data_IF_274624438694
#
_entry.id   IF_274624438694
#
_cell.length_a   1.000
_cell.length_b   1.000
_cell.length_c   1.000
_cell.angle_alpha   90.00
_cell.angle_beta   90.00
_cell.angle_gamma   90.00
#
_symmetry.space_group_name_H-M   'P 1'
#
loop_
_entity.id
_entity.type
_entity.pdbx_description
1 polymer ?
#
# COMPACT_ATOMS: atom_id res chain seq x y z
N UNK A 1 52.23 -32.40 -17.02
CA UNK A 1 51.78 -32.22 -15.88
C UNK A 1 52.93 -31.26 -14.87
N UNK A 2 52.44 -30.11 -14.01
CA UNK A 2 52.71 -29.58 -13.31
C UNK A 2 53.51 -30.55 -12.47
N UNK A 3 55.07 -29.83 -12.67
CA UNK A 3 56.16 -31.09 -11.69
C UNK A 3 55.99 -29.77 -10.44
N UNK A 4 55.41 -28.95 -10.25
CA UNK A 4 55.47 -28.20 -9.14
C UNK A 4 53.75 -27.65 -8.38
N UNK A 5 53.63 -28.20 -7.23
CA UNK A 5 51.94 -27.85 -6.44
C UNK A 5 51.78 -26.67 -6.42
N UNK A 6 50.75 -25.87 -7.04
CA UNK A 6 51.32 -24.18 -6.70
C UNK A 6 50.28 -23.54 -5.85
N UNK A 7 49.58 -24.43 -4.48
CA UNK A 7 49.14 -24.02 -2.94
C UNK A 7 50.56 -24.70 -1.86
N UNK A 8 51.31 -25.23 -2.33
CA UNK A 8 52.17 -26.13 -1.24
C UNK A 8 53.93 -26.19 -1.62
N UNK A 9 54.00 -25.92 -2.48
CA UNK A 9 55.23 -25.62 -3.56
C UNK A 9 56.42 -27.26 -3.43
N UNK A 10 55.67 -28.42 -3.46
CA UNK A 10 56.02 -29.69 -3.53
C UNK A 10 56.45 -30.14 -4.71
N UNK A 11 57.53 -30.62 -4.99
CA UNK A 11 57.84 -30.54 -6.20
C UNK A 11 57.73 -32.65 -6.59
N UNK A 12 57.92 -32.76 -7.97
CA UNK A 12 57.69 -34.21 -8.58
C UNK A 12 56.60 -34.84 -8.18
N UNK A 13 55.04 -33.82 -8.18
CA UNK A 13 53.90 -34.56 -8.52
C UNK A 13 53.24 -34.76 -9.73
N UNK A 14 53.63 -36.44 -9.69
CA UNK A 14 53.04 -37.19 -10.88
C UNK A 14 51.62 -37.61 -11.18
N UNK A 15 50.53 -37.01 -10.17
CA UNK A 15 48.91 -37.02 -10.22
C UNK A 15 48.70 -36.10 -10.29
N UNK A 16 47.35 -35.66 -10.74
CA UNK A 16 46.70 -34.45 -10.33
C UNK A 16 46.08 -34.20 -9.55
N UNK A 17 46.37 -35.06 -8.46
CA UNK A 17 45.93 -34.81 -6.28
C UNK A 17 47.19 -34.75 -5.72
N UNK A 18 47.68 -33.51 -5.55
CA UNK A 18 48.46 -33.61 -4.53
C UNK A 18 48.79 -34.36 -3.09
N UNK A 19 49.61 -35.43 -3.68
CA UNK A 19 49.69 -36.17 -1.95
C UNK A 19 50.17 -35.28 -0.69
N UNK A 20 50.70 -34.33 -0.43
CA UNK A 20 51.07 -33.73 0.48
C UNK A 20 50.26 -32.88 0.60
N UNK A 21 48.98 -31.92 0.53
CA UNK A 21 48.41 -30.89 0.36
C UNK A 21 46.69 -31.68 -0.24
N UNK A 22 46.20 -32.43 -0.39
CA UNK A 22 45.33 -32.79 -1.00
C UNK A 22 44.85 -32.26 -2.17
N UNK A 23 45.37 -31.38 -2.53
CA UNK A 23 44.69 -30.26 -3.62
C UNK A 23 44.37 -31.23 -5.09
N UNK A 24 43.95 -30.90 -6.21
CA UNK A 24 43.73 -31.28 -7.56
C UNK A 24 44.47 -30.23 -7.88
N UNK A 25 45.19 -30.13 -9.07
CA UNK A 25 46.21 -28.95 -9.08
C UNK A 25 45.56 -28.64 -10.68
N UNK A 26 44.79 -29.40 -11.19
CA UNK A 26 44.03 -28.45 -12.45
C UNK A 26 42.74 -27.60 -11.79
N UNK A 27 42.14 -28.18 -10.96
CA UNK A 27 40.98 -27.17 -10.76
C UNK A 27 41.58 -26.04 -9.46
N UNK A 28 42.71 -25.86 -9.04
CA UNK A 28 43.26 -24.93 -8.11
C UNK A 28 43.81 -24.33 -9.20
N UNK A 29 44.77 -24.18 -10.35
CA UNK A 29 44.69 -23.57 -11.18
C UNK A 29 43.83 -23.01 -12.05
N UNK A 30 43.34 -23.83 -12.03
CA UNK A 30 41.82 -23.03 -12.80
C UNK A 30 40.76 -22.19 -12.16
N UNK A 31 40.58 -22.25 -10.63
CA UNK A 31 40.48 -21.38 -9.68
C UNK A 31 41.35 -19.77 -9.60
N UNK A 32 42.82 -19.59 -9.29
CA UNK A 32 43.87 -19.04 -9.31
C UNK A 32 43.67 -18.29 -11.09
N UNK A 33 43.17 -18.55 -12.12
CA UNK A 33 43.00 -18.27 -12.75
C UNK A 33 42.14 -17.33 -13.30
N UNK A 34 40.64 -17.74 -12.49
CA UNK A 34 39.70 -17.22 -12.36
C UNK A 34 39.73 -15.69 -11.93
N UNK A 35 40.26 -15.57 -10.62
CA UNK A 35 40.94 -14.82 -9.91
C UNK A 35 41.95 -13.51 -10.07
N UNK A 36 42.62 -14.27 -11.28
CA UNK A 36 43.40 -12.92 -12.16
C UNK A 36 42.62 -12.84 -13.03
N UNK A 37 41.70 -12.70 -13.62
CA UNK A 37 40.63 -12.64 -14.71
C UNK A 37 40.27 -11.01 -14.14
N UNK A 38 39.65 -11.26 -12.89
CA UNK A 38 38.35 -10.62 -12.51
C UNK A 38 36.80 -10.87 -12.90
N UNK A 39 35.31 -10.07 -12.14
CA UNK A 39 34.60 -10.66 -12.37
C UNK A 39 34.71 -9.65 -14.17
N UNK A 40 33.77 -11.15 -14.76
CA UNK A 40 33.59 -11.17 -16.08
C UNK A 40 32.54 -9.65 -16.27
N UNK A 41 33.02 -8.53 -17.10
CA UNK A 41 31.93 -7.47 -17.55
C UNK A 41 30.67 -8.09 -17.96
N UNK A 42 29.38 -6.78 -17.56
CA UNK A 42 28.17 -7.46 -17.25
C UNK A 42 27.85 -7.60 -18.88
N UNK A 43 26.97 -8.87 -19.12
CA UNK A 43 27.06 -9.23 -20.66
C UNK A 43 25.61 -8.69 -20.97
N UNK A 44 25.51 -7.46 -21.91
CA UNK A 44 24.93 -6.69 -22.64
C UNK A 44 24.02 -8.06 -23.40
N UNK A 45 22.89 -8.26 -22.59
CA UNK A 45 21.75 -9.13 -23.67
C UNK A 45 21.39 -8.54 -24.56
N UNK A 46 21.77 -8.70 -26.08
CA UNK A 46 21.08 -8.22 -27.02
C UNK A 46 19.50 -8.75 -26.76
N UNK A 47 18.99 -7.22 -26.77
CA UNK A 47 17.55 -7.23 -26.54
C UNK A 47 16.51 -7.77 -27.49
N UNK A 48 16.18 -8.97 -27.10
CA UNK A 48 15.10 -9.61 -28.78
C UNK A 48 14.40 -8.71 -29.01
N UNK A 49 14.64 -8.17 -30.42
CA UNK A 49 13.42 -7.18 -30.79
C UNK A 49 11.79 -7.53 -30.71
N UNK A 50 11.77 -6.73 -29.89
CA UNK A 50 10.21 -6.81 -29.62
C UNK A 50 9.09 -6.49 -31.10
N UNK A 51 8.48 -7.66 -31.43
CA UNK A 51 7.69 -7.47 -32.32
C UNK A 51 6.88 -6.33 -32.69
N UNK A 52 6.97 -5.32 -33.56
CA UNK A 52 6.40 -4.34 -33.28
C UNK A 52 4.81 -3.94 -33.33
N UNK A 53 4.79 -3.84 -32.05
CA UNK A 53 2.91 -3.09 -32.22
C UNK A 53 3.16 -1.68 -32.53
N UNK A 54 2.06 -1.49 -33.41
CA UNK A 54 2.08 -0.40 -34.58
C UNK A 54 1.96 0.93 -33.40
N UNK A 55 3.35 2.03 -33.26
CA UNK A 55 3.27 3.11 -32.05
C UNK A 55 2.01 3.52 -32.30
N UNK A 56 1.01 3.22 -31.47
CA UNK A 56 -0.19 4.71 -30.68
C UNK A 56 0.37 5.96 -30.79
N UNK A 57 0.50 6.48 -31.34
CA UNK A 57 0.97 8.44 -31.58
C UNK A 57 1.03 8.49 -30.17
N UNK A 58 2.40 8.82 -29.51
CA UNK A 58 3.10 9.38 -28.47
C UNK A 58 2.39 11.01 -29.10
N UNK A 59 1.20 11.64 -28.83
CA UNK A 59 1.36 12.62 -28.31
C UNK A 59 2.21 13.43 -28.37
N UNK A 60 3.09 14.42 -29.61
CA UNK A 60 4.23 14.79 -29.12
C UNK A 60 4.69 15.84 -27.45
N UNK A 61 5.59 15.10 -27.10
CA UNK A 61 6.19 15.49 -25.60
C UNK A 61 5.59 17.08 -25.89
N UNK A 62 5.18 17.45 -24.96
CA UNK A 62 4.37 18.87 -24.57
C UNK A 62 5.56 19.59 -24.36
N UNK A 63 6.45 20.67 -24.79
CA UNK A 63 7.29 21.50 -24.21
C UNK A 63 7.70 21.60 -22.58
N UNK A 64 8.49 21.29 -21.67
CA UNK A 64 9.20 21.34 -20.49
C UNK A 64 8.89 22.41 -19.87
N UNK A 65 7.67 22.63 -19.36
CA UNK A 65 7.47 23.72 -18.33
C UNK A 65 8.39 24.36 -17.35
N UNK A 66 8.99 25.21 -17.63
CA UNK A 66 10.00 25.92 -16.40
C UNK A 66 9.61 25.60 -14.90
N UNK A 67 10.29 25.21 -14.27
CA UNK A 67 10.10 24.55 -13.20
C UNK A 67 10.69 25.51 -12.07
N UNK A 68 9.49 26.18 -11.92
CA UNK A 68 9.16 27.72 -11.06
C UNK A 68 8.48 28.09 -10.94
N UNK A 69 7.36 27.88 -11.53
CA UNK A 69 5.98 28.85 -11.21
C UNK A 69 5.49 27.82 -10.12
N UNK A 70 4.64 29.22 -9.23
CA UNK A 70 4.02 28.34 -8.06
C UNK A 70 2.66 27.78 -8.54
N UNK A 71 2.56 26.42 -8.80
CA UNK A 71 2.52 25.33 -9.74
C UNK A 71 0.73 25.00 -9.03
N UNK A 72 -0.63 25.80 -9.09
CA UNK A 72 -1.79 24.92 -8.80
C UNK A 72 -1.67 23.62 -9.74
N UNK A 73 -1.16 22.01 -9.22
CA UNK A 73 -0.90 20.94 -9.97
C UNK A 73 -2.18 20.29 -9.34
N UNK A 74 -2.68 19.26 -10.32
CA UNK A 74 -4.08 18.31 -9.91
C UNK A 74 -4.11 16.82 -10.60
N UNK A 75 -4.07 16.17 -9.85
CA UNK A 75 -4.45 14.66 -10.48
C UNK A 75 -5.17 14.68 -11.35
N UNK A 76 -5.31 13.89 -12.29
CA UNK A 76 -6.45 13.84 -12.85
C UNK A 76 -6.76 12.06 -13.23
N UNK A 77 -8.20 11.39 -13.18
CA UNK A 77 -8.41 10.26 -13.25
C UNK A 77 -8.91 10.02 -14.54
N UNK A 78 -8.44 9.35 -15.84
CA UNK A 78 -8.67 8.97 -16.91
C UNK A 78 -9.72 8.10 -17.71
N UNK A 79 -9.91 7.12 -16.63
CA UNK A 79 -10.15 6.24 -16.42
C UNK A 79 -12.07 5.98 -16.57
N UNK A 80 -12.47 5.22 -17.51
CA UNK A 80 -13.80 4.57 -18.05
C UNK A 80 -14.40 3.85 -17.07
N UNK A 81 -15.84 4.22 -16.40
CA UNK A 81 -16.64 2.78 -16.12
C UNK A 81 -16.76 1.59 -16.77
N UNK A 82 -16.89 1.78 -18.07
CA UNK A 82 -17.37 0.70 -18.78
C UNK A 82 -15.75 -0.41 -18.67
N UNK A 83 -14.96 0.54 -19.14
CA UNK A 83 -13.86 -0.98 -19.24
C UNK A 83 -13.40 -1.30 -17.40
N UNK A 84 -13.36 -0.69 -16.69
CA UNK A 84 -13.77 -0.79 -15.15
C UNK A 84 -14.72 -2.08 -14.90
N UNK A 85 -16.08 -2.21 -15.36
CA UNK A 85 -16.81 -3.35 -15.64
C UNK A 85 -16.54 -4.53 -16.13
N UNK A 86 -15.85 -4.01 -17.32
CA UNK A 86 -15.62 -5.11 -18.21
C UNK A 86 -14.56 -6.24 -17.46
N UNK A 87 -13.55 -5.39 -16.79
CA UNK A 87 -12.65 -5.88 -15.83
C UNK A 87 -12.92 -6.14 -14.74
N UNK A 88 -14.20 -5.99 -14.07
CA UNK A 88 -15.10 -6.38 -12.84
C UNK A 88 -15.79 -7.69 -13.29
N UNK A 89 -16.50 -7.68 -14.70
CA UNK A 89 -17.54 -8.99 -14.65
C UNK A 89 -16.59 -10.20 -14.81
N UNK A 90 -15.58 -10.01 -16.21
CA UNK A 90 -14.63 -11.08 -16.11
C UNK A 90 -13.64 -11.75 -14.83
N UNK A 91 -13.24 -10.46 -13.73
CA UNK A 91 -12.97 -11.07 -12.34
C UNK A 91 -13.78 -11.74 -11.36
N UNK A 92 -15.60 -11.30 -11.63
CA UNK A 92 -16.44 -12.08 -10.28
C UNK A 92 -17.00 -13.17 -11.09
N UNK A 93 -15.95 -13.51 -12.87
CA UNK A 93 -16.36 -14.85 -13.39
C UNK A 93 -15.25 -16.06 -12.87
N UNK A 94 -14.31 -15.69 -12.81
CA UNK A 94 -13.01 -16.17 -12.49
C UNK A 94 -12.81 -16.12 -10.57
N UNK A 95 -13.31 -15.47 -10.25
CA UNK A 95 -13.34 -15.89 -8.69
C UNK A 95 -14.85 -16.91 -8.08
N UNK A 96 -15.65 -16.79 -8.73
CA UNK A 96 -16.65 -17.53 -8.93
C UNK A 96 -16.27 -19.47 -9.22
N UNK A 97 -15.48 -18.89 -10.62
CA UNK A 97 -14.85 -20.19 -10.62
C UNK A 97 -13.79 -21.29 -10.43
N UNK A 98 -13.02 -20.95 -9.68
CA UNK A 98 -12.03 -20.62 -8.50
C UNK A 98 -12.37 -20.73 -6.71
N UNK A 99 -13.38 -20.71 -7.05
CA UNK A 99 -13.95 -20.94 -5.31
C UNK A 99 -13.88 -19.58 -4.42
N UNK A 100 -13.33 -18.79 -5.18
CA UNK A 100 -12.83 -17.50 -4.20
C UNK A 100 -11.72 -16.68 -4.22
N UNK A 101 -10.57 -18.47 -4.55
CA UNK A 101 -9.24 -18.02 -4.95
C UNK A 101 -8.56 -16.77 -6.33
N UNK A 102 -9.30 -16.78 -6.91
CA UNK A 102 -8.90 -15.49 -7.84
C UNK A 102 -8.90 -14.23 -7.64
N UNK A 103 -9.76 -13.87 -6.23
CA UNK A 103 -10.05 -12.59 -5.82
C UNK A 103 -8.55 -11.95 -5.33
N UNK A 104 -7.74 -12.49 -4.92
CA UNK A 104 -6.62 -11.58 -5.12
C UNK A 104 -5.76 -11.39 -5.88
N UNK A 105 -6.15 -11.84 -7.39
CA UNK A 105 -5.43 -11.60 -8.85
C UNK A 105 -6.93 -10.13 -9.06
N UNK A 106 -7.74 -10.37 -9.14
CA UNK A 106 -8.64 -9.34 -9.43
C UNK A 106 -8.75 -8.07 -8.73
N UNK A 107 -8.35 -8.28 -7.39
CA UNK A 107 -8.52 -6.93 -6.55
C UNK A 107 -7.03 -6.21 -7.30
N UNK A 108 -5.53 -6.98 -7.77
CA UNK A 108 -4.60 -6.58 -8.32
C UNK A 108 -4.99 -5.83 -9.78
N UNK A 109 -5.75 -6.62 -10.66
CA UNK A 109 -5.92 -6.09 -11.95
C UNK A 109 -6.66 -4.97 -11.65
N UNK A 110 -7.93 -4.72 -10.59
CA UNK A 110 -8.67 -3.51 -10.67
C UNK A 110 -7.61 -2.35 -9.80
N UNK A 111 -6.66 -2.84 -8.62
CA UNK A 111 -5.69 -1.22 -8.32
C UNK A 111 -4.90 -1.04 -9.71
N UNK A 112 -4.57 -2.26 -10.48
CA UNK A 112 -3.19 -1.54 -11.59
C UNK A 112 -4.08 -0.67 -12.47
N UNK A 113 -5.53 -1.20 -13.06
CA UNK A 113 -6.14 -0.37 -14.01
C UNK A 113 -6.33 0.89 -13.31
N UNK A 114 -7.10 1.37 -11.75
CA UNK A 114 -6.92 2.77 -11.26
C UNK A 114 -5.52 3.34 -10.99
N UNK A 115 -4.32 2.79 -10.82
CA UNK A 115 -3.50 3.38 -10.52
C UNK A 115 -2.65 3.68 -12.10
N UNK A 116 -2.91 3.20 -13.26
CA UNK A 116 -2.78 3.53 -14.76
C UNK A 116 -3.40 4.26 -15.08
N UNK A 117 -4.42 4.90 -15.22
CA UNK A 117 -5.29 5.66 -15.55
C UNK A 117 -5.42 6.61 -14.36
N UNK A 118 -4.39 6.79 -13.22
CA UNK A 118 -4.42 8.54 -12.55
C UNK A 118 -3.70 8.74 -13.53
N UNK A 119 -3.35 10.17 -13.89
CA UNK A 119 -2.22 11.15 -14.36
C UNK A 119 -2.14 12.20 -13.27
N UNK A 120 -1.02 12.21 -12.88
CA UNK A 120 -0.13 13.36 -12.35
C UNK A 120 0.75 14.37 -12.90
N UNK A 121 1.18 15.52 -13.32
CA UNK A 121 1.50 16.20 -13.97
C UNK A 121 2.06 15.82 -15.13
N UNK A 122 1.20 15.03 -15.80
CA UNK A 122 1.27 14.63 -17.73
C UNK A 122 2.19 12.89 -17.18
N UNK A 123 2.77 12.61 -15.97
CA UNK A 123 2.43 10.70 -15.75
C UNK A 123 1.75 10.21 -14.85
N UNK A 124 1.53 9.09 -15.62
CA UNK A 124 0.39 7.96 -14.92
C UNK A 124 2.05 7.31 -14.15
N UNK A 125 1.08 7.02 -12.83
CA UNK A 125 0.84 5.79 -11.59
C UNK A 125 1.14 4.28 -12.41
N UNK A 126 2.14 3.82 -11.72
CA UNK A 126 2.25 2.04 -11.66
C UNK A 126 2.17 1.69 -10.88
N UNK A 127 1.62 0.08 -10.75
CA UNK A 127 1.26 -0.72 -9.60
C UNK A 127 1.91 -2.01 -10.25
N UNK A 128 2.87 -2.46 -9.15
CA UNK A 128 3.70 -4.09 -9.14
C UNK A 128 3.34 -4.41 -8.47
N UNK A 129 2.43 -4.98 -7.51
CA UNK A 129 1.58 -5.63 -6.59
C UNK A 129 1.44 -7.12 -7.50
N UNK A 130 1.51 -8.00 -6.90
CA UNK A 130 0.93 -9.44 -7.67
C UNK A 130 -0.13 -10.07 -6.47
N UNK A 131 -0.77 -11.23 -7.29
CA UNK A 131 -2.22 -11.81 -6.44
C UNK A 131 -1.34 -13.04 -5.87
N UNK A 132 -0.15 -13.34 -5.52
CA UNK A 132 0.52 -14.25 -5.44
C UNK A 132 1.08 -13.88 -4.03
N UNK A 133 1.44 -12.54 -4.00
CA UNK A 133 1.92 -11.95 -2.93
C UNK A 133 0.67 -11.58 -2.24
N UNK A 134 -0.41 -11.51 -2.18
CA UNK A 134 -1.65 -11.15 -1.16
C UNK A 134 -2.12 -12.43 -1.16
N UNK A 135 -1.91 -13.62 -1.87
CA UNK A 135 -2.42 -14.90 -1.46
C UNK A 135 -1.49 -15.70 -0.24
N UNK A 136 -0.06 -15.53 -0.49
CA UNK A 136 0.56 -15.82 0.84
C UNK A 136 0.61 -14.77 2.09
N UNK A 137 0.52 -13.98 1.67
CA UNK A 137 0.14 -12.89 2.84
C UNK A 137 -0.83 -13.39 3.61
N UNK A 138 -2.02 -13.20 2.71
CA UNK A 138 -3.68 -14.17 3.66
C UNK A 138 -3.18 -15.07 4.20
N UNK A 139 -2.48 -16.40 3.44
CA UNK A 139 -2.55 -17.37 4.21
C UNK A 139 -1.89 -17.43 5.69
N UNK A 140 -0.74 -16.59 5.42
CA UNK A 140 0.26 -16.28 6.86
C UNK A 140 -0.71 -15.98 7.61
N UNK A 141 -1.63 -14.97 7.43
CA UNK A 141 -2.65 -14.31 8.64
C UNK A 141 -3.64 -15.35 9.45
N UNK A 142 -4.33 -16.13 8.10
CA UNK A 142 -5.19 -17.34 8.38
C UNK A 142 -4.30 -17.90 9.44
N UNK A 143 -3.37 -18.84 9.13
CA UNK A 143 -2.42 -19.56 10.26
C UNK A 143 -2.33 -19.15 11.36
N UNK A 144 -1.95 -17.87 11.68
CA UNK A 144 -1.36 -17.39 12.63
C UNK A 144 -2.45 -16.54 13.63
N UNK A 145 -3.57 -16.33 12.81
CA UNK A 145 -4.20 -15.27 13.56
C UNK A 145 -5.67 -15.86 13.57
N UNK A 146 -6.18 -15.87 12.29
CA UNK A 146 -7.93 -16.70 11.98
C UNK A 146 -8.41 -17.47 12.61
N UNK A 147 -7.34 -18.73 12.43
CA UNK A 147 -7.50 -19.93 12.74
C UNK A 147 -7.69 -19.77 14.14
N UNK A 148 -6.56 -19.61 14.95
CA UNK A 148 -6.24 -19.82 16.31
C UNK A 148 -7.18 -18.69 16.93
N UNK A 149 -7.83 -17.66 16.64
CA UNK A 149 -8.66 -16.39 17.19
C UNK A 149 -10.67 -17.54 17.05
N UNK A 150 -10.29 -17.71 15.64
CA UNK A 150 -11.58 -18.92 15.69
C UNK A 150 -11.99 -19.64 16.48
N UNK A 151 -10.95 -20.71 16.92
CA UNK A 151 -10.78 -21.74 17.51
C UNK A 151 -10.89 -21.73 18.85
N UNK A 152 -10.43 -20.40 19.49
CA UNK A 152 -10.53 -19.70 21.02
C UNK A 152 -12.21 -19.55 21.26
N UNK A 153 -12.72 -19.20 20.20
CA UNK A 153 -13.86 -18.53 19.99
C UNK A 153 -15.11 -20.04 20.08
N UNK A 154 -14.64 -20.62 19.16
CA UNK A 154 -15.89 -21.78 18.58
C UNK A 154 -15.53 -23.00 19.41
N UNK A 155 -14.43 -23.54 20.30
CA UNK A 155 -14.27 -24.81 20.88
C UNK A 155 -14.85 -24.40 22.22
N UNK A 156 -14.82 -23.88 23.12
CA UNK A 156 -15.42 -23.89 24.32
C UNK A 156 -17.43 -23.47 23.97
N UNK A 157 -17.90 -23.39 23.04
CA UNK A 157 -19.05 -23.41 22.95
C UNK A 157 -19.50 -24.66 21.79
N UNK A 158 -18.81 -25.44 20.93
CA UNK A 158 -18.88 -26.71 20.67
C UNK A 158 -19.25 -27.32 21.92
N UNK A 159 -17.72 -27.37 22.55
CA UNK A 159 -17.28 -29.36 24.18
C UNK A 159 -18.09 -28.52 24.70
N UNK A 160 -19.29 -27.50 25.06
CA UNK A 160 -20.17 -27.35 25.97
C UNK A 160 -19.43 -26.80 27.17
N UNK A 161 -18.51 -26.24 27.19
CA UNK A 161 -17.78 -25.20 28.56
C UNK A 161 -18.51 -24.95 29.41
N UNK A 162 -17.62 -24.76 30.38
CA UNK A 162 -18.27 -23.91 31.45
C UNK A 162 -17.93 -22.16 30.98
N UNK A 163 -18.56 -21.16 31.44
CA UNK A 163 -19.43 -19.88 31.38
C UNK A 163 -18.10 -19.09 31.38
N UNK A 164 -17.09 -19.26 32.19
CA UNK A 164 -16.06 -18.72 33.02
C UNK A 164 -15.22 -19.05 31.51
N UNK A 165 -14.79 -20.01 31.50
CA UNK A 165 -13.95 -20.67 29.99
C UNK A 165 -14.21 -19.99 28.65
N UNK A 166 -15.68 -20.02 28.47
CA UNK A 166 -16.18 -18.78 27.46
C UNK A 166 -15.50 -17.74 27.18
N UNK A 167 -16.12 -16.99 28.43
CA UNK A 167 -15.48 -15.58 28.37
C UNK A 167 -14.38 -15.38 28.40
N UNK A 168 -13.54 -16.12 29.18
CA UNK A 168 -11.85 -16.16 28.97
C UNK A 168 -10.89 -16.03 27.89
N UNK A 169 -11.94 -17.18 27.12
CA UNK A 169 -11.02 -17.62 25.74
C UNK A 169 -11.77 -16.38 24.69
N UNK A 170 -13.03 -16.16 24.85
CA UNK A 170 -12.95 -14.76 24.07
C UNK A 170 -12.31 -13.81 24.55
N UNK A 171 -12.27 -13.19 25.70
CA UNK A 171 -11.60 -12.34 26.04
C UNK A 171 -9.93 -12.38 25.41
N UNK A 172 -9.39 -13.86 25.40
CA UNK A 172 -8.24 -13.67 24.99
C UNK A 172 -7.99 -13.50 22.99
N UNK A 173 -9.39 -13.91 22.79
CA UNK A 173 -9.01 -14.03 21.28
C UNK A 173 -9.37 -12.24 20.88
N UNK A 174 -10.16 -11.62 22.05
CA UNK A 174 -10.14 -10.40 21.53
C UNK A 174 -8.70 -9.60 21.58
N UNK A 175 -8.30 -9.65 22.67
CA UNK A 175 -6.67 -9.35 22.96
C UNK A 175 -5.95 -9.66 21.50
N UNK A 176 -6.15 -10.49 21.07
CA UNK A 176 -4.92 -11.12 20.00
C UNK A 176 -5.62 -10.14 18.69
N UNK A 177 -6.96 -10.13 18.43
CA UNK A 177 -7.46 -9.46 17.39
C UNK A 177 -7.17 -7.90 17.60
N UNK A 178 -6.70 -7.45 19.19
CA UNK A 178 -6.67 -5.79 18.93
C UNK A 178 -4.88 -5.83 18.95
N UNK A 179 -4.18 -6.70 18.58
CA UNK A 179 -2.91 -6.63 18.55
C UNK A 179 -2.74 -6.79 16.77
N UNK A 180 -3.80 -8.19 15.85
CA UNK A 180 -3.19 -8.09 15.02
C UNK A 180 -4.07 -7.06 14.06
N UNK A 181 -5.14 -6.41 13.98
CA UNK A 181 -5.46 -5.73 13.50
C UNK A 181 -4.19 -4.47 13.26
N UNK A 182 -4.82 -3.62 13.73
CA UNK A 182 -3.16 -2.04 13.65
C UNK A 182 -2.15 -3.09 12.88
N UNK A 183 -1.11 -4.43 13.04
CA UNK A 183 -0.15 -5.05 12.29
C UNK A 183 -0.54 -5.03 11.18
N UNK A 184 -1.63 -5.69 10.71
CA UNK A 184 -2.03 -5.73 9.14
C UNK A 184 -2.46 -4.58 8.83
N UNK A 185 -3.16 -3.38 9.57
CA UNK A 185 -3.42 -2.11 9.07
C UNK A 185 -2.30 -1.71 8.02
N UNK A 186 -0.98 -1.72 9.06
CA UNK A 186 0.62 -1.01 8.20
C UNK A 186 0.98 -1.63 7.78
N UNK A 187 0.64 -3.22 8.18
CA UNK A 187 1.32 -3.82 6.69
C UNK A 187 0.90 -3.60 5.25
N UNK A 188 -0.51 -4.38 5.27
CA UNK A 188 -1.58 -3.22 4.24
C UNK A 188 -0.92 -2.11 3.26
N UNK A 189 -0.91 -1.19 4.59
CA UNK A 189 -0.47 0.25 4.03
C UNK A 189 0.98 0.24 3.17
N UNK A 190 1.53 -0.83 3.81
CA UNK A 190 3.42 -0.62 3.75
C UNK A 190 3.36 -1.02 1.92
N UNK A 191 2.65 -2.53 1.93
CA UNK A 191 2.93 -3.61 0.53
C UNK A 191 2.28 -2.61 -0.55
N UNK A 192 1.10 -1.68 -0.10
CA UNK A 192 0.33 -0.91 -1.14
C UNK A 192 1.55 -0.05 -1.92
N UNK A 193 2.25 1.01 -0.84
CA UNK A 193 2.87 2.32 -0.80
C UNK A 193 4.11 1.14 -1.75
N UNK A 194 4.81 0.36 -1.42
CA UNK A 194 6.30 -0.26 -2.35
C UNK A 194 5.69 -0.54 -3.29
N UNK A 195 4.89 -0.97 -3.88
CA UNK A 195 4.04 -1.29 -5.23
C UNK A 195 3.81 -0.36 -6.22
N UNK A 196 3.33 1.09 -5.32
CA UNK A 196 3.20 1.91 -6.01
C UNK A 196 4.32 2.88 -6.86
N UNK A 197 4.63 3.40 -7.70
CA UNK A 197 5.80 3.87 -8.38
C UNK A 197 5.15 5.26 -9.28
N UNK A 198 5.66 6.40 -9.58
CA UNK A 198 5.43 7.27 -10.28
C UNK A 198 6.88 8.10 -11.42
N UNK A 199 7.33 7.77 -12.61
CA UNK A 199 8.44 8.31 -12.97
C UNK A 199 9.05 7.10 -12.53
N UNK A 200 9.11 6.14 -12.61
CA UNK A 200 10.08 4.88 -12.25
C UNK A 200 10.26 4.96 -10.60
N UNK A 201 9.94 5.89 -9.59
CA UNK A 201 10.29 6.00 -8.23
C UNK A 201 9.47 5.38 -7.63
N UNK A 202 9.46 4.75 -6.59
CA UNK A 202 8.76 4.24 -5.87
C UNK A 202 8.58 5.01 -4.33
N UNK A 203 7.03 4.30 -3.93
CA UNK A 203 6.52 5.02 -2.78
C UNK A 203 6.96 3.72 -1.71
N UNK A 204 6.91 4.22 -0.39
CA UNK A 204 7.49 3.12 0.60
C UNK A 204 7.05 4.06 2.55
N UNK A 205 6.60 2.99 2.93
CA UNK A 205 6.03 3.50 4.60
C UNK A 205 7.64 2.93 5.73
N UNK A 206 8.32 4.12 6.04
CA UNK A 206 9.15 3.60 6.85
C UNK A 206 8.56 3.75 8.21
N UNK A 207 8.14 2.81 9.15
CA UNK A 207 7.35 3.08 9.95
C UNK A 207 7.20 2.00 10.52
N UNK A 208 7.59 1.98 11.86
CA UNK A 208 7.82 1.10 13.24
C UNK A 208 6.34 0.31 13.25
N UNK A 209 6.11 -1.15 12.85
CA UNK A 209 5.53 -1.66 13.33
C UNK A 209 4.65 -1.90 14.77
N UNK A 210 5.50 -1.81 15.70
CA UNK A 210 5.22 -1.78 16.99
C UNK A 210 4.48 -0.25 17.87
N UNK A 211 5.48 0.76 16.91
CA UNK A 211 4.65 2.01 17.52
C UNK A 211 3.71 2.64 17.50
N UNK A 212 3.15 1.90 15.97
CA UNK A 212 1.73 1.85 15.49
C UNK A 212 1.10 1.30 16.30
N UNK A 213 1.49 0.07 16.81
CA UNK A 213 0.02 -0.83 17.68
C UNK A 213 0.02 -0.21 18.71
N UNK A 214 1.67 0.27 19.56
CA UNK A 214 0.79 1.17 20.95
C UNK A 214 0.54 1.99 20.78
N UNK A 215 0.09 2.99 19.60
CA UNK A 215 -0.45 4.12 19.15
C UNK A 215 -2.00 3.84 19.55
N UNK A 216 -2.27 2.30 18.20
CA UNK A 216 -3.72 2.33 18.03
C UNK A 216 -4.26 1.44 19.19
N UNK A 217 -3.50 0.62 19.94
CA UNK A 217 -4.40 0.28 21.28
C UNK A 217 -4.29 1.16 22.49
N UNK A 218 -3.08 1.70 22.68
CA UNK A 218 -3.82 3.50 23.54
C UNK A 218 -4.70 4.13 23.31
N UNK A 219 -5.11 4.34 21.89
CA UNK A 219 -6.16 4.94 20.91
C UNK A 219 -7.38 4.59 21.42
N UNK A 220 -7.26 3.25 20.95
CA UNK A 220 -8.46 2.41 21.56
C UNK A 220 -8.76 2.19 23.08
N UNK A 221 -8.03 2.03 23.10
CA UNK A 221 -8.41 2.18 25.14
C UNK A 221 -9.65 3.37 25.19
N UNK A 222 -8.51 4.39 25.02
CA UNK A 222 -9.34 6.07 25.41
C UNK A 222 -10.30 6.80 24.56
N UNK A 223 -10.70 5.81 23.10
CA UNK A 223 -11.83 5.86 22.85
C UNK A 223 -12.71 5.23 23.46
N UNK A 224 -12.56 4.15 24.10
CA UNK A 224 -13.73 2.99 25.07
C UNK A 224 -14.11 3.51 26.15
N UNK A 225 -13.18 4.36 26.80
CA UNK A 225 -13.03 4.86 28.05
C UNK A 225 -13.53 5.89 28.18
N UNK A 226 -14.22 7.11 27.04
CA UNK A 226 -14.28 7.91 26.68
C UNK A 226 -15.79 8.05 25.40
N UNK A 227 -15.99 7.18 25.57
CA UNK A 227 -17.53 6.75 24.67
C UNK A 227 -17.68 7.64 23.15
N UNK A 228 -16.22 7.36 22.64
CA UNK A 228 -16.00 8.05 21.34
C UNK A 228 -15.31 9.55 21.48
N UNK A 229 -15.41 10.25 22.45
CA UNK A 229 -15.32 11.30 22.62
C UNK A 229 -13.85 11.62 22.23
N UNK A 230 -12.97 11.04 22.49
CA UNK A 230 -11.29 11.16 22.22
C UNK A 230 -11.12 10.79 20.49
N UNK A 231 -12.06 10.09 19.92
CA UNK A 231 -11.95 10.13 18.67
C UNK A 231 -11.40 10.92 17.45
N UNK A 232 -11.81 12.42 17.46
CA UNK A 232 -11.28 13.20 16.78
C UNK A 232 -9.55 13.53 17.04
N UNK A 233 -9.02 13.14 17.87
CA UNK A 233 -7.36 12.96 18.29
C UNK A 233 -6.78 11.60 17.99
N UNK A 234 -7.47 10.73 18.41
CA UNK A 234 -7.05 9.58 17.38
C UNK A 234 -6.36 9.43 15.93
N UNK A 235 -7.66 9.85 15.53
CA UNK A 235 -7.60 10.04 13.90
C UNK A 235 -6.35 10.77 13.29
N UNK A 236 -6.23 12.13 14.45
CA UNK A 236 -5.12 12.69 13.78
C UNK A 236 -3.83 12.41 13.85
N UNK A 237 -3.92 11.79 15.39
CA UNK A 237 -2.34 11.03 15.89
C UNK A 237 -1.91 10.28 14.53
N UNK A 238 -3.07 9.18 14.39
CA UNK A 238 -3.48 8.06 13.16
C UNK A 238 -2.89 8.69 11.68
N UNK A 239 -3.13 9.76 11.24
CA UNK A 239 -3.28 10.62 10.06
C UNK A 239 -1.37 11.06 10.26
N UNK A 240 -1.36 11.69 11.22
CA UNK A 240 0.05 12.65 11.55
C UNK A 240 1.28 11.24 11.64
N UNK A 241 0.76 10.02 12.42
CA UNK A 241 2.14 8.87 12.19
C UNK A 241 2.41 8.32 10.97
N UNK A 242 1.07 7.96 10.09
CA UNK A 242 1.33 7.21 8.80
C UNK A 242 1.81 8.35 7.61
N UNK A 243 1.40 10.01 7.75
CA UNK A 243 2.06 10.42 6.75
C UNK A 243 3.32 10.92 7.03
N UNK A 244 4.12 10.96 8.34
CA UNK A 244 5.19 11.62 7.94
C UNK A 244 6.22 10.47 8.37
N UNK A 245 5.96 8.79 8.26
CA UNK A 245 6.77 7.76 7.66
C UNK A 245 6.56 7.21 6.30
N UNK A 246 5.69 8.18 5.43
CA UNK A 246 5.06 7.90 4.01
C UNK A 246 6.78 8.63 3.33
N UNK A 247 7.23 7.73 2.18
CA UNK A 247 8.33 8.34 1.57
C UNK A 247 7.54 8.34 0.08
N UNK A 248 8.41 9.20 -0.77
CA UNK A 248 8.39 9.30 -2.16
C UNK A 248 10.11 9.55 -2.53
N UNK A 249 10.76 7.98 -3.16
CA UNK A 249 11.95 7.87 -3.53
C UNK A 249 12.93 8.51 -2.12
N UNK A 250 13.45 9.54 -2.26
CA UNK A 250 14.44 10.39 -0.89
C UNK A 250 13.29 11.49 0.03
N UNK A 251 12.47 11.75 -0.68
CA UNK A 251 11.92 12.68 0.06
C UNK A 251 10.22 11.92 0.79
N UNK A 252 10.67 12.57 2.04
CA UNK A 252 9.34 12.78 3.03
C UNK A 252 8.42 13.18 2.89
N UNK A 253 6.93 12.70 3.52
CA UNK A 253 5.80 13.69 3.31
C UNK A 253 5.63 14.01 4.56
N UNK A 254 5.57 15.24 5.30
CA UNK A 254 5.26 16.29 6.09
C UNK A 254 3.73 16.10 6.49
N UNK A 255 3.37 16.29 8.05
CA UNK A 255 1.82 16.73 8.73
C UNK A 255 2.25 17.47 9.98
N UNK A 256 1.52 18.85 9.83
CA UNK A 256 1.28 19.74 10.98
C UNK A 256 0.42 19.76 11.37
N UNK A 257 -1.15 19.18 11.31
CA UNK A 257 -2.19 19.40 12.21
C UNK A 257 -2.30 18.74 13.34
N UNK A 258 -2.94 19.01 14.00
CA UNK A 258 -2.96 19.55 15.77
C UNK A 258 -4.28 18.43 15.92
N UNK A 259 -4.18 17.71 17.42
CA UNK A 259 -5.34 16.70 17.36
C UNK A 259 -6.78 17.73 17.98
N UNK A 260 -6.70 19.07 18.49
CA UNK A 260 -7.13 19.87 19.03
C UNK A 260 -8.27 20.38 18.23
N UNK A 261 -8.02 20.27 16.72
CA UNK A 261 -8.45 21.04 15.60
C UNK A 261 -9.96 20.44 14.97
N UNK A 262 -9.99 19.42 15.36
CA UNK A 262 -11.42 18.40 14.89
C UNK A 262 -12.40 18.35 15.94
N UNK A 263 -12.11 18.24 17.05
CA UNK A 263 -12.36 18.25 18.25
C UNK A 263 -13.84 18.84 18.38
N UNK A 264 -13.80 20.16 18.68
CA UNK A 264 -15.20 21.35 18.45
C UNK A 264 -16.00 20.69 16.69
N UNK A 265 -15.63 20.70 15.68
CA UNK A 265 -16.19 20.34 14.30
C UNK A 265 -16.85 18.61 14.77
N UNK A 266 -16.29 18.05 15.57
CA UNK A 266 -16.38 16.74 16.01
C UNK A 266 -17.49 16.88 16.86
N UNK A 267 -17.48 17.09 17.81
CA UNK A 267 -18.62 17.68 18.98
C UNK A 267 -20.05 17.69 18.28
N UNK A 268 -20.01 19.27 17.61
CA UNK A 268 -21.08 19.73 16.62
C UNK A 268 -21.95 19.26 16.22
N UNK A 269 -20.83 18.15 15.31
CA UNK A 269 -21.37 16.83 14.05
C UNK A 269 -22.42 15.78 15.09
N UNK A 270 -21.98 15.51 16.24
CA UNK A 270 -22.45 14.33 17.00
C UNK A 270 -23.74 15.18 17.64
N UNK A 271 -23.76 16.39 18.05
CA UNK A 271 -25.04 17.20 18.48
C UNK A 271 -25.69 17.77 17.26
N UNK A 272 -25.52 17.75 15.84
CA UNK A 272 -26.85 17.81 15.02
C UNK A 272 -26.72 16.68 14.23
N UNK A 273 -26.24 15.72 14.91
CA UNK A 273 -26.21 14.36 14.15
C UNK A 273 -27.98 13.58 14.04
N UNK A 274 -28.87 13.80 15.47
CA UNK A 274 -30.10 13.31 14.95
C UNK A 274 -30.98 14.66 14.46
N UNK A 275 -30.87 16.10 14.75
CA UNK A 275 -31.52 16.65 14.10
C UNK A 275 -31.11 16.96 12.35
N UNK A 276 -30.34 16.84 11.70
CA UNK A 276 -29.88 16.67 10.54
C UNK A 276 -30.44 15.04 9.81
N UNK A 277 -30.51 13.92 10.71
CA UNK A 277 -30.87 12.66 9.95
C UNK A 277 -29.23 12.20 9.45
N UNK A 278 -28.69 12.74 10.22
CA UNK A 278 -26.72 12.12 9.94
C UNK A 278 -26.48 12.70 9.01
N UNK A 279 -27.28 14.12 8.45
CA UNK A 279 -26.34 14.71 6.86
C UNK A 279 -25.03 15.90 7.52
N UNK A 280 -25.20 15.92 9.15
CA UNK A 280 -23.92 16.75 10.22
C UNK A 280 -22.68 15.88 9.71
N UNK A 281 -22.75 14.16 9.32
CA UNK A 281 -21.73 13.53 8.98
C UNK A 281 -20.37 13.90 7.84
N UNK A 282 -21.98 14.60 6.66
CA UNK A 282 -21.04 14.75 5.48
C UNK A 282 -19.89 16.29 5.62
N UNK A 283 -20.87 17.68 6.72
CA UNK A 283 -20.40 18.49 6.77
C UNK A 283 -18.64 18.25 7.72
N UNK A 284 -18.74 17.31 8.61
CA UNK A 284 -17.61 16.67 9.33
C UNK A 284 -16.38 16.39 7.98
N UNK A 285 -17.20 14.89 7.40
CA UNK A 285 -16.50 14.47 6.67
C UNK A 285 -15.48 15.62 5.76
N UNK A 286 -16.36 16.63 4.57
CA UNK A 286 -15.88 17.28 4.08
C UNK A 286 -14.70 18.19 4.90
N UNK A 287 -15.17 18.77 6.02
CA UNK A 287 -13.84 19.41 6.58
C UNK A 287 -12.56 18.42 6.87
N UNK A 288 -12.70 17.43 7.74
CA UNK A 288 -11.55 16.66 7.73
C UNK A 288 -10.89 16.40 6.47
N UNK A 289 -11.21 15.94 5.20
CA UNK A 289 -11.21 15.62 4.08
C UNK A 289 -9.52 17.46 4.21
N UNK A 290 -10.55 18.12 4.02
CA UNK A 290 -9.52 19.75 3.71
C UNK A 290 -8.73 20.00 4.87
N UNK A 291 -8.40 19.78 5.72
CA UNK A 291 -8.03 19.86 7.22
C UNK A 291 -6.74 18.87 6.79
N UNK A 292 -6.96 17.56 6.31
CA UNK A 292 -6.20 17.01 6.20
C UNK A 292 -5.10 17.12 5.25
N UNK A 293 -5.77 17.82 3.72
CA UNK A 293 -4.88 18.06 3.05
C UNK A 293 -4.26 19.32 3.04
N UNK A 294 -4.85 20.35 3.71
CA UNK A 294 -4.29 21.29 4.19
C UNK A 294 -3.05 21.18 5.24
N UNK A 295 -2.83 20.05 5.56
CA UNK A 295 -2.16 19.93 6.90
C UNK A 295 -0.57 19.04 6.75
N UNK A 296 -1.21 18.51 5.27
CA UNK A 296 -0.29 17.46 4.64
C UNK A 296 0.64 18.45 3.91
N UNK A 297 2.01 18.00 3.97
CA UNK A 297 3.18 19.05 2.78
C UNK A 297 4.00 17.73 2.14
N UNK A 298 4.57 17.91 1.42
CA UNK A 298 5.59 17.17 0.21
C UNK A 298 6.88 18.16 -0.31
N UNK A 299 7.59 18.25 0.73
CA UNK A 299 8.75 19.31 0.29
C UNK A 299 8.05 20.34 0.87
N UNK A 300 8.50 21.66 -0.02
CA UNK A 300 7.67 22.56 -0.16
C UNK A 300 6.27 22.76 -0.51
N UNK A 301 5.87 21.89 -1.45
CA UNK A 301 4.26 22.04 -1.97
C UNK A 301 3.48 21.63 -0.64
N UNK A 302 2.29 22.24 -0.86
CA UNK A 302 0.87 21.93 0.28
C UNK A 302 0.10 20.96 -0.54
N UNK A 303 -0.94 20.15 0.21
CA UNK A 303 -1.95 19.62 -0.31
C UNK A 303 -3.47 20.42 0.07
N UNK A 304 -4.24 21.22 -0.84
CA UNK A 304 -5.17 21.39 -0.60
C UNK A 304 -6.64 20.55 -1.14
N UNK A 305 -7.85 20.84 -0.47
CA UNK A 305 -9.33 20.22 -0.74
C UNK A 305 -9.97 21.06 -0.87
N UNK A 306 -10.84 20.86 -2.22
CA UNK A 306 -11.80 21.61 -2.09
C UNK A 306 -13.06 21.57 -1.70
N UNK A 307 -13.23 20.09 -1.25
CA UNK A 307 -14.38 19.35 -1.12
C UNK A 307 -15.38 20.18 -0.20
N UNK A 308 -16.94 20.00 -0.88
CA UNK A 308 -17.99 20.46 -0.01
C UNK A 308 -18.66 19.70 0.81
N UNK A 309 -19.43 19.86 1.65
CA UNK A 309 -20.43 19.24 1.92
C UNK A 309 -21.78 18.74 1.40
N UNK A 310 -21.98 19.22 0.90
CA UNK A 310 -23.42 19.17 -0.20
C UNK A 310 -22.99 17.98 -1.63
N UNK A 311 -21.52 18.95 -2.22
CA UNK A 311 -21.25 17.83 -3.32
C UNK A 311 -21.03 16.25 -2.94
N UNK A 312 -20.22 16.65 -1.35
CA UNK A 312 -20.28 14.87 -1.28
C UNK A 312 -21.02 13.96 -1.07
N UNK A 313 -22.16 15.04 -0.42
CA UNK A 313 -23.59 13.71 0.35
C UNK A 313 -24.08 13.73 -0.84
N UNK A 314 -24.51 14.68 -1.91
CA UNK A 314 -24.97 14.30 -3.33
C UNK A 314 -24.23 12.97 -4.09
N UNK A 315 -22.99 13.19 -4.19
CA UNK A 315 -21.81 12.16 -4.48
C UNK A 315 -22.45 10.81 -3.98
N UNK A 316 -22.49 10.59 -2.45
CA UNK A 316 -22.73 9.43 -1.71
C UNK A 316 -23.78 8.96 -1.84
N UNK A 317 -24.99 9.52 -1.67
CA UNK A 317 -26.45 9.01 -1.73
C UNK A 317 -26.63 8.73 -3.20
N UNK A 318 -26.28 9.04 -4.37
CA UNK A 318 -26.61 8.88 -5.79
C UNK A 318 -25.93 7.48 -6.04
N UNK A 319 -24.69 7.33 -5.27
CA UNK A 319 -23.70 6.12 -5.50
C UNK A 319 -24.51 5.10 -4.72
N UNK A 320 -24.75 5.26 -3.24
CA UNK A 320 -25.27 3.98 -2.70
C UNK A 320 -26.86 3.55 -3.48
N UNK A 321 -27.62 4.99 -3.77
CA UNK A 321 -28.74 4.49 -4.71
C UNK A 321 -28.44 3.72 -6.01
N UNK A 322 -27.20 4.35 -6.56
CA UNK A 322 -26.59 3.58 -8.01
C UNK A 322 -26.44 1.92 -7.94
N UNK A 323 -25.84 1.43 -6.48
CA UNK A 323 -25.33 0.19 -5.72
C UNK A 323 -26.78 -0.43 -5.67
N UNK A 324 -27.60 -0.02 -4.86
CA UNK A 324 -28.59 -0.72 -4.08
C UNK A 324 -29.95 -0.76 -5.07
N UNK A 325 -30.09 0.45 -6.13
CA UNK A 325 -30.26 -0.46 -7.47
C UNK A 325 -30.47 -1.00 -8.48
N UNK A 326 -29.00 -1.55 -8.56
CA UNK A 326 -28.40 -2.39 -9.34
C UNK A 326 -27.84 -3.92 -8.77
N UNK A 327 -27.85 -3.62 -7.48
CA UNK A 327 -27.40 -4.87 -6.88
C UNK A 327 -25.92 -5.30 -6.89
N UNK A 328 -25.22 -3.56 -7.03
CA UNK A 328 -23.81 -3.90 -6.88
C UNK A 328 -23.36 -3.63 -8.12
N UNK A 329 -24.02 -4.23 -9.04
CA UNK A 329 -23.21 -3.84 -10.68
C UNK A 329 -23.00 -2.24 -11.00
N UNK A 330 -23.44 -1.56 -10.23
CA UNK A 330 -23.34 -0.06 -10.52
C UNK A 330 -21.86 0.45 -10.23
N UNK A 331 -21.16 -0.76 -9.05
CA UNK A 331 -19.94 -0.79 -8.27
C UNK A 331 -18.80 0.36 -9.57
N UNK A 332 -18.74 -0.74 -10.56
CA UNK A 332 -17.22 0.36 -11.58
C UNK A 332 -17.37 1.79 -12.06
N UNK A 333 -18.68 2.25 -12.32
CA UNK A 333 -19.32 3.19 -12.48
C UNK A 333 -19.10 4.38 -11.20
N UNK A 334 -19.80 3.80 -10.18
CA UNK A 334 -19.88 4.83 -8.83
C UNK A 334 -18.37 4.60 -8.58
N UNK A 335 -17.13 3.85 -8.60
CA UNK A 335 -15.29 4.22 -8.27
C UNK A 335 -15.08 4.87 -9.35
N UNK A 336 -15.15 5.05 -9.94
CA UNK A 336 -14.97 6.13 -11.44
C UNK A 336 -15.29 7.29 -10.94
N UNK A 337 -16.86 7.82 -10.89
CA UNK A 337 -17.18 8.53 -10.01
C UNK A 337 -16.58 9.31 -9.40
N UNK A 338 -16.59 8.53 -8.28
CA UNK A 338 -15.78 8.66 -6.90
C UNK A 338 -14.14 9.52 -7.17
N UNK A 339 -13.50 8.52 -7.53
CA UNK A 339 -12.28 9.04 -7.99
C UNK A 339 -11.85 10.29 -8.19
N UNK A 340 -12.88 10.45 -9.40
CA UNK A 340 -13.37 11.92 -10.32
C UNK A 340 -12.94 13.17 -9.37
N UNK A 341 -14.31 12.60 -8.32
CA UNK A 341 -14.66 13.58 -7.68
C UNK A 341 -13.35 13.92 -6.54
N UNK A 342 -12.62 13.08 -6.16
CA UNK A 342 -11.80 13.11 -5.22
C UNK A 342 -10.60 13.72 -5.49
N UNK A 343 -9.96 13.66 -7.43
CA UNK A 343 -9.05 14.20 -8.00
C UNK A 343 -9.45 15.94 -8.31
N UNK A 344 -10.84 15.81 -8.67
CA UNK A 344 -11.33 17.27 -9.17
C UNK A 344 -11.34 18.27 -7.94
N UNK A 345 -11.16 17.45 -6.71
CA UNK A 345 -11.26 18.31 -5.13
C UNK A 345 -9.95 18.64 -4.93
N UNK A 346 -8.94 17.61 -5.01
CA UNK A 346 -7.75 17.74 -4.39
C UNK A 346 -6.27 18.42 -5.34
N UNK A 347 -5.86 19.48 -5.04
CA UNK A 347 -4.66 19.83 -5.93
C UNK A 347 -3.26 19.92 -4.70
N UNK A 348 -1.85 20.04 -4.89
CA UNK A 348 -0.74 20.63 -4.59
C UNK A 348 -0.21 21.44 -5.38
N UNK A 349 -0.38 22.73 -4.32
CA UNK A 349 -0.04 24.07 -4.52
C UNK A 349 1.88 23.95 -4.00
N UNK A 350 2.01 24.98 -4.69
CA UNK A 350 3.65 25.46 -4.43
C UNK A 350 4.59 24.58 -5.47
N UNK A 351 6.09 25.04 -5.10
CA UNK A 351 7.12 24.44 -5.91
C UNK A 351 7.05 22.89 -5.41
N UNK A 352 7.68 21.90 -6.80
CA UNK A 352 7.92 20.85 -6.74
C UNK A 352 9.30 20.47 -7.25
N UNK A 353 10.24 20.10 -6.49
CA UNK A 353 11.23 20.13 -6.72
C UNK A 353 11.73 18.54 -7.33
N UNK A 354 11.16 17.68 -8.79
CA UNK A 354 11.15 16.74 -8.88
C UNK A 354 12.74 15.59 -9.35
N UNK A 355 13.62 17.12 -9.46
CA UNK A 355 14.96 16.77 -9.49
C UNK A 355 15.70 16.24 -8.98
N UNK A 356 15.18 16.42 -7.43
CA UNK A 356 16.06 15.98 -6.19
C UNK A 356 15.72 14.59 -5.84
N UNK A 357 14.84 14.26 -6.54
CA UNK A 357 13.98 13.06 -5.95
C UNK A 357 14.89 12.03 -6.31
N UNK A 358 15.43 10.81 -5.68
CA UNK A 358 16.21 9.79 -6.48
C UNK A 358 16.00 8.70 -5.25
N UNK A 359 15.90 7.92 -6.06
CA UNK A 359 15.63 6.10 -5.85
C UNK A 359 16.49 5.53 -4.98
N UNK A 360 16.48 5.39 -3.57
CA UNK A 360 17.15 4.98 -2.62
C UNK A 360 16.66 3.73 -2.72
N UNK A 361 17.94 2.52 -2.84
CA UNK A 361 18.01 1.05 -2.38
C UNK A 361 17.56 1.12 -0.80
N UNK A 362 16.37 -0.14 -0.78
CA UNK A 362 15.87 0.03 0.21
C UNK A 362 16.53 -1.48 1.03
N UNK A 363 16.70 -1.43 2.25
CA UNK A 363 17.41 -2.61 3.17
C UNK A 363 15.42 -3.46 3.87
N UNK A 364 15.39 -4.53 2.81
CA UNK A 364 13.79 -5.27 3.54
C UNK A 364 13.58 -5.55 4.50
N UNK A 365 12.85 -4.99 5.34
CA UNK A 365 12.63 -5.49 6.74
C UNK A 365 11.56 -6.40 6.38
N UNK A 366 11.91 -7.95 6.97
CA UNK A 366 11.01 -8.73 6.35
C UNK A 366 9.92 -9.14 7.79
N UNK A 367 9.84 -8.23 8.53
CA UNK A 367 9.02 -8.45 9.69
C UNK A 367 7.44 -8.52 9.42
N UNK A 368 7.12 -7.33 8.23
CA UNK A 368 5.64 -6.76 8.17
C UNK A 368 5.40 -6.85 6.75
N UNK A 369 6.05 -7.44 5.45
CA UNK A 369 5.75 -7.28 4.65
C UNK A 369 4.54 -8.96 4.47
N UNK A 370 4.96 -9.58 4.69
CA UNK A 370 4.19 -11.26 4.65
C UNK A 370 2.69 -10.81 5.47
N UNK A 371 2.21 -10.02 6.35
CA UNK A 371 1.00 -10.25 6.67
C UNK A 371 -0.26 -8.94 6.21
N UNK A 372 0.46 -8.18 5.07
CA UNK A 372 -0.73 -7.40 4.02
C UNK A 372 -1.71 -7.35 3.55
N UNK A 373 -1.68 -8.92 3.22
CA UNK A 373 -2.55 -9.36 2.19
C UNK A 373 -4.70 -9.61 2.70
N UNK A 374 -4.72 -9.00 3.95
CA UNK A 374 -5.85 -9.19 4.78
C UNK A 374 -6.40 -8.05 5.00
N UNK A 375 -5.93 -7.11 5.45
CA UNK A 375 -7.05 -5.89 5.79
C UNK A 375 -7.05 -4.76 4.85
N UNK A 376 -8.22 -5.53 3.85
CA UNK A 376 -8.29 -4.27 3.02
C UNK A 376 -9.75 -4.87 2.58
N UNK A 377 -10.53 -4.50 4.08
CA UNK A 377 -11.71 -3.78 3.46
C UNK A 377 -11.32 -2.55 3.25
N UNK A 378 -12.18 -2.45 1.58
CA UNK A 378 -12.28 -1.23 0.71
C UNK A 378 -13.55 -0.26 1.12
N UNK A 379 -12.91 0.36 2.34
CA UNK A 379 -13.61 1.47 2.37
C UNK A 379 -13.02 2.56 1.94
N UNK A 380 -12.25 2.38 0.34
CA UNK A 380 -12.45 2.90 -0.40
C UNK A 380 -13.28 4.26 -0.60
N UNK A 381 -13.15 5.60 0.15
CA UNK A 381 -13.82 6.58 0.05
C UNK A 381 -15.00 6.85 1.38
N UNK A 382 -13.81 6.92 2.56
CA UNK A 382 -14.03 7.86 3.98
C UNK A 382 -12.69 8.64 4.26
#
# INVERSE_FOLDING_TARGET
>A
MADTCPKCGATGVGSDRCPQCGVVITLYQASLEKLRRGPPAPVRRAAMAPTAVPPRSIAAAAPARPSGSEGHRRARFMGSGAALFGIHVVNVLLTLLTLGVYFFWAKVKVRAYVLSETDFDGDRFAYHGTGREMLVGFAKAAVFFFIPITLLSMVPELTGASLRVRYAANLVGYVLASVFVPMAMIGARRYRLSRTSWRGIRFSLRASTWDFVRLWSRSTFFVACTLGLYYPIYIMRRQDFLTRHMWFGSQRFGFDGRGRDLFWPFLGMIVLFPFTLGLSWFGFAAKKARYFASHTTFGAARFRSRVRALPLAWLTISNLLGLVLTLGLAWPWVSVRSLRFAYANLSLDGPLSLEAITQQAQTVTATGEGLAGFLDADLGLT
#
